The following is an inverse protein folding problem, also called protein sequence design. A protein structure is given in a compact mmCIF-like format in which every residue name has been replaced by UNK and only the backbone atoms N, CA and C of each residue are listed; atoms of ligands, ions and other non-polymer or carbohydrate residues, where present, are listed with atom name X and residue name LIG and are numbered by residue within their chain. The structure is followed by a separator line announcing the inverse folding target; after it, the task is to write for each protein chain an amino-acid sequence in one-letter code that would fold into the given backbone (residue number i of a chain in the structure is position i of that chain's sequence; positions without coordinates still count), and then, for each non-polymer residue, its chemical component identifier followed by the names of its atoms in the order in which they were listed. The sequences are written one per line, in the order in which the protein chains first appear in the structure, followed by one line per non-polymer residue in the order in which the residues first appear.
data_IF_509034616799
#
_entry.id   IF_509034616799
#
_cell.length_a   1.000
_cell.length_b   1.000
_cell.length_c   1.000
_cell.angle_alpha   90.00
_cell.angle_beta   90.00
_cell.angle_gamma   90.00
#
_symmetry.space_group_name_H-M   'P 1'
#
loop_
_entity.id
_entity.type
_entity.pdbx_description
1 polymer ?
#
# COMPACT_ATOMS: atom_id res chain seq x y z
N UNK A 1 -6.73 61.39 -54.56
CA UNK A 1 -6.55 61.01 -53.43
C UNK A 1 -7.11 60.81 -52.22
N UNK A 2 -8.36 60.33 -51.94
CA UNK A 2 -9.43 59.92 -51.52
C UNK A 2 -9.41 58.96 -51.34
N UNK A 3 -9.58 58.07 -51.69
CA UNK A 3 -9.65 56.21 -51.33
C UNK A 3 -8.67 55.91 -50.11
N UNK A 4 -7.57 56.10 -49.86
CA UNK A 4 -6.81 55.29 -48.83
C UNK A 4 -7.00 55.68 -47.75
N UNK A 5 -7.80 56.63 -47.24
CA UNK A 5 -8.21 57.55 -45.42
C UNK A 5 -9.45 56.16 -45.02
N UNK A 6 -10.28 55.74 -46.67
CA UNK A 6 -11.70 55.15 -46.02
C UNK A 6 -11.13 53.89 -45.56
N UNK A 7 -10.13 53.09 -46.33
CA UNK A 7 -10.07 51.93 -46.36
C UNK A 7 -8.79 51.73 -44.88
N UNK A 8 -8.46 52.70 -44.44
CA UNK A 8 -7.79 52.40 -43.29
C UNK A 8 -7.99 52.63 -42.20
N UNK A 9 -9.72 53.10 -42.18
CA UNK A 9 -10.92 53.80 -41.05
C UNK A 9 -11.97 52.50 -40.97
N UNK A 10 -11.74 51.66 -42.22
CA UNK A 10 -12.42 50.33 -42.12
C UNK A 10 -11.58 49.16 -41.64
N UNK A 11 -10.54 49.34 -41.86
CA UNK A 11 -9.72 47.76 -41.66
C UNK A 11 -9.40 48.31 -39.58
N UNK A 12 -9.45 49.65 -39.09
CA UNK A 12 -9.48 49.68 -37.74
C UNK A 12 -10.85 49.81 -36.77
N UNK A 13 -12.11 49.07 -37.35
CA UNK A 13 -13.02 48.85 -36.95
C UNK A 13 -12.77 47.03 -36.89
N UNK A 14 -12.36 46.50 -37.52
CA UNK A 14 -12.11 45.04 -37.52
C UNK A 14 -11.30 44.41 -36.30
N UNK A 15 -10.66 45.49 -36.28
CA UNK A 15 -10.04 45.15 -35.28
C UNK A 15 -10.50 45.30 -33.08
N UNK A 16 -11.60 45.91 -33.34
CA UNK A 16 -12.21 45.43 -31.97
C UNK A 16 -13.08 44.19 -32.14
N UNK A 17 -12.45 43.20 -32.37
CA UNK A 17 -13.59 42.08 -31.96
C UNK A 17 -13.31 41.88 -30.08
N UNK A 18 -14.50 42.13 -29.95
CA UNK A 18 -15.00 41.85 -28.96
C UNK A 18 -14.77 40.87 -28.56
N UNK A 19 -13.69 40.71 -27.49
CA UNK A 19 -13.02 39.27 -27.21
C UNK A 19 -14.65 39.15 -25.95
N UNK A 20 -15.27 38.42 -25.95
CA UNK A 20 -16.20 38.05 -25.01
C UNK A 20 -15.46 37.28 -24.25
N UNK A 21 -14.66 37.64 -22.85
CA UNK A 21 -14.60 37.17 -21.81
C UNK A 21 -15.57 36.26 -21.47
N UNK A 22 -15.59 34.84 -21.69
CA UNK A 22 -16.19 33.51 -21.23
C UNK A 22 -15.89 33.58 -19.76
N UNK A 23 -17.00 34.26 -19.05
CA UNK A 23 -16.92 34.55 -17.82
C UNK A 23 -17.34 32.91 -17.52
N UNK A 24 -16.29 32.01 -17.07
CA UNK A 24 -16.29 30.85 -16.78
C UNK A 24 -16.44 31.09 -15.11
N UNK A 25 -18.01 31.17 -15.06
CA UNK A 25 -18.37 30.72 -13.39
C UNK A 25 -18.59 29.83 -13.21
N UNK A 26 -17.24 29.90 -11.98
CA UNK A 26 -16.90 28.68 -11.51
C UNK A 26 -18.03 28.28 -10.36
N UNK A 27 -18.29 27.29 -10.69
CA UNK A 27 -19.49 25.98 -10.58
C UNK A 27 -18.96 26.18 -8.69
N UNK A 28 -20.14 26.48 -8.21
CA UNK A 28 -19.75 26.37 -6.18
C UNK A 28 -19.90 25.09 -6.57
N UNK A 29 -18.76 24.50 -6.37
CA UNK A 29 -18.45 22.62 -6.22
C UNK A 29 -19.25 22.15 -4.51
N UNK A 30 -19.20 23.73 -3.68
CA UNK A 30 -19.84 23.28 -2.47
C UNK A 30 -20.49 22.40 -1.73
N UNK A 31 -22.27 22.43 -2.78
CA UNK A 31 -23.41 21.93 -2.58
C UNK A 31 -22.92 19.94 -2.69
N UNK A 32 -22.13 19.79 -4.09
CA UNK A 32 -22.22 18.36 -4.24
C UNK A 32 -20.76 17.96 -3.64
N UNK A 33 -19.97 18.61 -2.70
CA UNK A 33 -19.26 18.02 -1.67
C UNK A 33 -19.93 17.92 -0.49
N UNK A 34 -20.49 18.57 0.02
CA UNK A 34 -21.68 18.04 1.18
C UNK A 34 -22.89 16.88 0.86
N UNK A 35 -22.76 16.85 -0.27
CA UNK A 35 -24.11 15.43 -0.86
C UNK A 35 -23.10 14.48 -0.78
N UNK A 36 -21.46 14.46 -1.29
CA UNK A 36 -20.75 13.50 -1.65
C UNK A 36 -20.66 13.29 0.25
N UNK A 37 -20.20 13.50 1.08
CA UNK A 37 -20.48 13.75 2.65
C UNK A 37 -21.12 13.46 3.09
N UNK A 38 -22.29 13.29 2.58
CA UNK A 38 -23.26 12.81 3.32
C UNK A 38 -23.74 11.35 2.73
N UNK A 39 -23.39 10.91 1.30
CA UNK A 39 -23.49 9.53 0.98
C UNK A 39 -22.04 8.54 1.81
N UNK A 40 -20.76 9.13 2.25
CA UNK A 40 -19.87 8.69 2.76
C UNK A 40 -20.45 8.45 3.64
N UNK A 41 -20.40 9.31 4.66
CA UNK A 41 -21.09 9.10 6.37
C UNK A 41 -22.31 8.18 6.46
N UNK A 42 -23.27 8.09 5.13
CA UNK A 42 -23.80 6.93 5.03
C UNK A 42 -23.70 5.40 4.86
N UNK A 43 -22.30 5.02 4.66
CA UNK A 43 -21.67 4.01 4.18
C UNK A 43 -22.14 3.57 3.13
N UNK A 44 -22.32 4.95 2.03
CA UNK A 44 -23.27 4.82 0.40
C UNK A 44 -21.78 5.26 -0.39
N UNK A 45 -20.79 4.50 -0.26
CA UNK A 45 -19.29 4.48 -0.59
C UNK A 45 -19.52 4.50 -2.41
N UNK A 46 -20.29 3.66 -3.02
CA UNK A 46 -19.80 3.87 -4.81
C UNK A 46 -20.53 5.45 -4.88
N UNK A 47 -21.76 5.49 -4.13
CA UNK A 47 -22.15 7.05 -4.72
C UNK A 47 -21.60 8.04 -3.82
N UNK A 48 -20.58 8.11 -2.97
CA UNK A 48 -19.37 9.43 -2.73
C UNK A 48 -18.58 9.68 -3.72
N UNK A 49 -18.09 7.90 -4.06
CA UNK A 49 -17.01 8.05 -5.26
C UNK A 49 -17.06 8.50 -6.10
N UNK A 50 -18.25 8.54 -6.88
CA UNK A 50 -18.57 8.76 -7.84
C UNK A 50 -19.13 10.36 -8.22
N UNK A 51 -19.30 11.50 -6.43
CA UNK A 51 -19.63 12.75 -6.59
C UNK A 51 -18.02 13.11 -6.28
N UNK A 52 -17.46 12.45 -5.86
CA UNK A 52 -15.96 13.41 -5.38
C UNK A 52 -15.37 13.10 -6.42
N UNK A 53 -15.25 12.36 -7.16
CA UNK A 53 -14.67 12.43 -8.17
C UNK A 53 -15.15 13.26 -10.09
N UNK A 54 -16.50 13.13 -9.95
CA UNK A 54 -17.06 14.80 -10.42
C UNK A 54 -16.63 15.87 -9.92
N UNK A 55 -15.99 16.44 -8.39
CA UNK A 55 -15.50 17.37 -7.87
C UNK A 55 -14.15 17.55 -8.44
N UNK A 56 -13.37 16.71 -8.39
CA UNK A 56 -12.07 16.43 -9.05
C UNK A 56 -11.80 16.51 -10.41
N UNK A 57 -12.53 16.59 -11.25
CA UNK A 57 -12.70 16.59 -12.50
C UNK A 57 -13.21 18.07 -13.00
N UNK A 58 -13.70 18.47 -12.47
CA UNK A 58 -14.81 20.14 -12.13
C UNK A 58 -13.42 21.09 -12.13
N UNK A 59 -12.95 20.93 -10.84
CA UNK A 59 -11.88 21.92 -10.45
C UNK A 59 -10.36 21.60 -10.35
N UNK A 60 -9.86 20.91 -10.81
CA UNK A 60 -8.36 20.31 -10.62
C UNK A 60 -7.27 21.22 -9.72
N UNK A 61 -7.27 20.74 -8.99
CA UNK A 61 -5.90 21.59 -7.77
C UNK A 61 -6.65 22.27 -6.95
N UNK A 62 -7.93 22.70 -6.84
CA UNK A 62 -8.79 23.11 -5.53
C UNK A 62 -9.01 23.00 -4.45
N UNK A 63 -8.89 23.45 -3.21
CA UNK A 63 -8.97 23.16 -2.14
C UNK A 63 -9.89 22.20 -1.87
N UNK A 64 -11.37 22.26 -2.66
CA UNK A 64 -12.39 21.35 -2.22
C UNK A 64 -11.94 20.04 -3.51
N UNK A 65 -11.45 20.17 -4.48
CA UNK A 65 -10.90 18.98 -5.44
C UNK A 65 -10.07 18.25 -4.79
N UNK A 66 -8.87 18.99 -3.63
CA UNK A 66 -7.84 18.25 -2.93
C UNK A 66 -8.19 17.72 -1.70
N UNK A 67 -9.42 17.79 -1.13
CA UNK A 67 -10.45 17.72 -0.02
C UNK A 67 -11.38 16.07 -0.76
N UNK A 68 -11.71 16.40 -2.16
CA UNK A 68 -12.52 15.09 -2.46
C UNK A 68 -11.97 14.19 -3.28
N UNK A 69 -10.23 14.08 -3.15
CA UNK A 69 -9.51 13.27 -3.81
C UNK A 69 -9.58 12.47 -2.80
N UNK A 70 -9.05 12.89 -1.58
CA UNK A 70 -8.47 12.10 -0.23
C UNK A 70 -9.71 11.22 -0.12
N UNK A 71 -11.43 11.68 0.05
CA UNK A 71 -12.79 11.28 0.58
C UNK A 71 -12.77 10.43 -1.02
N UNK A 72 -12.74 10.25 -1.92
CA UNK A 72 -13.06 9.54 -3.21
C UNK A 72 -11.87 8.35 -2.90
N UNK A 73 -10.33 8.23 -2.42
CA UNK A 73 -9.37 7.32 -2.03
C UNK A 73 -10.36 6.18 -1.07
N UNK A 74 -10.11 6.75 0.29
CA UNK A 74 -11.42 6.28 1.70
C UNK A 74 -12.60 5.68 0.61
N UNK A 75 -13.82 6.32 -0.17
CA UNK A 75 -14.80 5.74 -0.52
C UNK A 75 -13.87 4.05 -1.27
N UNK A 76 -13.01 4.00 -2.41
CA UNK A 76 -12.45 3.15 -2.87
C UNK A 76 -11.88 1.83 -1.61
N UNK A 77 -11.31 2.46 -0.70
CA UNK A 77 -10.97 1.72 0.51
C UNK A 77 -12.21 0.82 1.11
N UNK A 78 -12.92 1.46 1.50
CA UNK A 78 -14.23 0.72 2.02
C UNK A 78 -15.16 0.13 1.36
N UNK A 79 -15.23 0.05 -0.31
CA UNK A 79 -15.53 -0.77 -0.99
C UNK A 79 -14.61 -1.90 -1.75
N UNK A 80 -13.41 -2.18 -0.88
CA UNK A 80 -12.29 -2.81 -1.31
C UNK A 80 -11.31 -2.80 -2.46
N UNK A 81 -12.03 -1.78 -3.10
CA UNK A 81 -10.95 -1.45 -4.44
C UNK A 81 -9.58 -0.89 -3.84
N UNK A 82 -8.66 -1.87 -3.35
CA UNK A 82 -7.25 -1.67 -2.52
C UNK A 82 -6.27 -1.08 -3.72
N UNK A 83 -6.58 -1.71 -4.92
CA UNK A 83 -5.49 -1.32 -5.78
C UNK A 83 -5.72 -0.28 -6.28
N UNK A 84 -6.86 0.58 -6.84
CA UNK A 84 -7.48 2.21 -7.16
C UNK A 84 -7.15 2.39 -5.80
N UNK A 85 -7.62 2.69 -4.77
CA UNK A 85 -7.05 3.33 -3.50
C UNK A 85 -5.60 3.65 -3.52
N UNK A 86 -4.60 2.51 -3.19
CA UNK A 86 -3.76 2.77 -3.48
C UNK A 86 -3.03 3.54 -4.35
N UNK A 87 -3.30 3.77 -5.22
CA UNK A 87 -3.11 4.85 -6.46
C UNK A 87 -3.50 5.88 -5.83
N UNK A 88 -4.85 6.36 -5.64
CA UNK A 88 -5.70 7.58 -5.27
C UNK A 88 -4.97 8.00 -4.42
N UNK A 89 -4.64 7.26 -2.86
CA UNK A 89 -3.72 8.05 -1.92
C UNK A 89 -2.43 8.25 -2.28
N UNK A 90 -1.63 7.78 -2.71
CA UNK A 90 -0.13 8.17 -3.53
C UNK A 90 -0.57 9.61 -4.03
N UNK A 91 -1.42 9.50 -5.38
CA UNK A 91 -1.91 10.79 -6.01
C UNK A 91 -2.27 12.20 -4.89
N UNK A 92 -2.63 11.48 -4.17
CA UNK A 92 -3.13 13.10 -2.72
C UNK A 92 -1.61 12.93 -2.23
N UNK A 93 -0.77 12.33 -1.52
CA UNK A 93 0.23 12.16 -1.06
C UNK A 93 1.33 13.32 -1.87
N UNK A 94 1.22 12.85 -3.30
CA UNK A 94 1.79 13.59 -3.83
C UNK A 94 1.62 15.41 -3.91
N UNK A 95 0.40 15.73 -4.05
CA UNK A 95 -0.16 17.22 -4.32
C UNK A 95 -0.84 17.74 -3.45
N UNK A 96 -1.20 16.83 -2.14
CA UNK A 96 -1.66 17.89 -1.05
C UNK A 96 -0.79 18.43 -0.10
N UNK A 97 -1.34 19.99 0.18
CA UNK A 97 0.14 20.34 1.39
C UNK A 97 -0.71 19.94 2.65
N UNK A 98 -1.54 19.36 2.89
CA UNK A 98 -1.98 19.02 4.35
C UNK A 98 -1.29 17.96 5.01
N UNK A 99 -0.58 17.88 5.87
CA UNK A 99 0.64 17.13 6.07
C UNK A 99 -0.21 15.98 7.08
N UNK A 100 -0.84 15.88 8.25
CA UNK A 100 -2.15 14.97 8.90
C UNK A 100 -2.41 13.92 7.89
N UNK A 101 -3.41 14.79 6.60
CA UNK A 101 -3.54 13.99 5.42
C UNK A 101 -2.94 12.92 5.16
N UNK A 102 -1.82 13.80 4.77
CA UNK A 102 -0.62 12.85 4.14
C UNK A 102 -0.16 11.82 5.00
N UNK A 103 0.06 11.97 6.10
CA UNK A 103 0.62 10.73 6.93
C UNK A 103 -0.62 9.55 6.76
N UNK A 104 -1.66 10.16 7.13
CA UNK A 104 -2.82 8.82 7.07
C UNK A 104 -3.59 8.32 5.67
N UNK A 105 -2.51 9.28 4.84
CA UNK A 105 -2.95 8.77 2.97
C UNK A 105 -1.43 7.20 2.99
N UNK A 106 -0.56 7.60 3.46
CA UNK A 106 0.64 7.12 3.77
C UNK A 106 0.25 5.55 4.31
N UNK A 107 -0.57 5.42 5.73
CA UNK A 107 -0.58 4.51 6.34
C UNK A 107 -1.62 3.68 4.98
N UNK A 108 -2.50 4.55 4.80
CA UNK A 108 -3.39 3.81 3.89
C UNK A 108 -3.34 3.03 2.69
N UNK A 109 -2.49 3.12 2.05
CA UNK A 109 -1.25 2.65 1.05
C UNK A 109 -0.85 1.01 1.74
N UNK A 110 -0.47 1.51 3.06
CA UNK A 110 0.08 0.24 3.67
C UNK A 110 -0.78 -0.56 3.84
N UNK A 111 -2.18 -0.14 4.31
CA UNK A 111 -3.18 -1.24 4.26
C UNK A 111 -3.91 -2.00 3.41
N UNK A 112 -4.13 -0.91 2.11
CA UNK A 112 -4.29 -1.71 0.86
C UNK A 112 -3.37 -2.35 0.53
N UNK A 113 -2.21 -2.37 0.43
CA UNK A 113 -0.54 -3.52 -0.15
C UNK A 113 -1.02 -4.70 0.75
N UNK A 114 -1.23 -5.01 2.44
CA UNK A 114 -1.59 -5.40 3.37
C UNK A 114 -2.95 -6.70 2.75
N UNK A 115 -4.09 -5.98 2.57
CA UNK A 115 -5.16 -6.40 1.82
C UNK A 115 -5.24 -6.93 0.85
N UNK A 116 -4.32 -6.22 -0.19
CA UNK A 116 -3.86 -7.29 -1.60
C UNK A 116 -2.59 -7.87 -1.39
N UNK A 117 -2.19 -8.79 -0.11
CA UNK A 117 -1.35 -9.89 0.11
C UNK A 117 -2.36 -11.10 0.38
N UNK A 118 -1.94 -11.70 -0.27
CA UNK A 118 -1.97 -13.41 -0.85
C UNK A 118 -2.03 -14.12 0.79
N UNK A 119 -2.88 -14.80 0.45
CA UNK A 119 -2.41 -16.33 1.29
C UNK A 119 -1.51 -17.05 1.44
N UNK A 120 -0.61 -17.63 2.56
CA UNK A 120 0.84 -18.37 2.14
C UNK A 120 0.77 -19.10 1.35
N UNK A 121 0.22 -19.93 0.89
CA UNK A 121 -0.34 -20.81 -0.31
C UNK A 121 0.57 -20.11 -1.50
N UNK A 122 0.18 -19.23 -2.19
CA UNK A 122 -0.03 -18.38 -3.12
C UNK A 122 1.83 -18.01 -2.99
N UNK A 123 1.64 -17.14 -4.61
CA UNK A 123 2.57 -16.18 -4.48
C UNK A 123 2.94 -14.77 -3.62
N UNK A 124 3.58 -14.60 -3.25
CA UNK A 124 3.97 -13.59 -2.61
C UNK A 124 4.62 -12.21 -2.32
N UNK A 125 5.09 -11.79 -4.09
CA UNK A 125 5.27 -10.72 -4.13
C UNK A 125 4.51 -9.17 -3.56
N UNK A 126 2.83 -9.98 -3.64
CA UNK A 126 2.04 -8.77 -2.68
C UNK A 126 2.39 -8.21 -1.52
N UNK A 127 2.87 -9.46 -0.49
CA UNK A 127 3.28 -9.62 0.77
C UNK A 127 4.45 -8.86 0.84
N UNK A 128 5.69 -8.89 0.18
CA UNK A 128 6.85 -8.37 0.38
C UNK A 128 6.54 -7.00 0.09
N UNK A 129 5.90 -6.79 -0.73
CA UNK A 129 5.61 -5.05 -1.04
C UNK A 129 4.64 -4.77 -0.36
N UNK A 130 3.74 -5.20 0.76
CA UNK A 130 3.35 -4.32 1.87
C UNK A 130 4.55 -4.19 2.86
N UNK A 131 5.26 -5.22 3.19
CA UNK A 131 6.64 -5.34 4.62
C UNK A 131 7.83 -3.49 3.79
N UNK A 132 7.50 -3.42 2.38
CA UNK A 132 8.30 -2.84 1.88
C UNK A 132 7.65 -1.38 2.44
N UNK A 133 6.59 -1.05 2.00
CA UNK A 133 5.30 0.16 2.25
C UNK A 133 5.45 0.51 3.69
N UNK A 134 5.15 -0.63 4.66
CA UNK A 134 5.24 -0.60 5.98
C UNK A 134 6.78 0.34 6.76
N UNK A 135 7.60 -0.24 5.99
CA UNK A 135 8.92 -0.18 6.23
C UNK A 135 9.22 1.42 6.12
N UNK A 136 9.06 1.93 4.63
CA UNK A 136 8.45 3.24 4.00
C UNK A 136 8.09 4.13 5.33
N UNK A 137 7.17 3.73 5.46
CA UNK A 137 6.32 4.53 6.35
C UNK A 137 6.58 5.10 7.66
N UNK A 138 7.42 3.64 8.58
CA UNK A 138 7.82 4.29 9.57
C UNK A 138 9.10 5.17 9.33
N UNK A 139 9.76 4.79 8.33
CA UNK A 139 10.81 5.46 8.06
C UNK A 139 10.80 7.05 8.28
N UNK A 140 9.36 7.09 7.23
CA UNK A 140 8.83 8.49 6.72
C UNK A 140 7.98 9.50 8.44
N UNK A 141 7.65 8.60 9.14
CA UNK A 141 6.88 9.26 9.49
C UNK A 141 6.99 8.38 11.43
N UNK A 142 8.67 8.46 11.84
CA UNK A 142 8.81 8.01 12.88
C UNK A 142 8.11 8.28 14.15
N UNK A 143 8.13 9.08 14.09
CA UNK A 143 6.80 10.07 15.32
C UNK A 143 5.19 9.72 15.52
N UNK A 144 5.16 8.70 14.46
CA UNK A 144 3.72 8.57 14.34
C UNK A 144 2.81 7.93 15.35
N UNK A 145 1.98 8.28 16.07
CA UNK A 145 0.88 7.04 16.68
C UNK A 145 0.68 5.66 16.05
N UNK A 146 0.72 5.95 14.87
CA UNK A 146 0.71 4.53 13.71
C UNK A 146 1.72 3.76 13.77
N UNK A 147 2.60 3.85 14.20
CA UNK A 147 4.06 2.83 14.07
C UNK A 147 3.72 1.67 15.26
N UNK A 148 3.36 1.64 15.90
CA UNK A 148 3.14 0.17 16.45
C UNK A 148 2.10 -0.78 15.80
N UNK A 149 0.64 -0.31 15.21
CA UNK A 149 -0.08 -1.00 13.77
C UNK A 149 1.23 -1.33 13.20
N UNK A 150 2.05 -0.80 12.57
CA UNK A 150 3.05 -0.75 11.48
C UNK A 150 3.98 -1.93 11.40
N UNK A 151 4.56 -2.01 13.04
CA UNK A 151 5.30 -3.21 13.35
C UNK A 151 4.52 -4.13 13.63
N UNK A 152 3.39 -4.38 14.31
CA UNK A 152 2.20 -5.29 14.13
C UNK A 152 2.12 -6.11 12.94
N UNK A 153 1.64 -5.27 12.29
CA UNK A 153 1.65 -5.72 10.75
C UNK A 153 2.69 -6.46 10.09
N UNK A 154 3.37 -5.47 10.13
CA UNK A 154 5.15 -6.04 9.60
C UNK A 154 5.39 -7.56 10.26
N UNK A 155 5.19 -7.87 11.36
CA UNK A 155 5.18 -9.24 11.93
C UNK A 155 4.26 -10.45 11.82
N UNK A 156 2.79 -9.87 11.44
CA UNK A 156 2.05 -10.49 10.68
C UNK A 156 2.47 -10.86 9.53
N UNK A 157 2.78 -10.29 8.63
CA UNK A 157 3.31 -10.58 7.58
C UNK A 157 4.67 -11.34 7.16
N UNK A 158 5.79 -10.84 8.32
CA UNK A 158 6.82 -12.12 8.37
C UNK A 158 6.38 -13.56 9.12
N UNK A 159 5.35 -13.26 9.80
CA UNK A 159 5.10 -14.98 10.24
C UNK A 159 4.41 -15.53 8.68
N UNK A 160 3.54 -14.59 8.11
CA UNK A 160 2.81 -15.34 6.71
C UNK A 160 4.12 -15.99 5.97
N UNK A 161 5.07 -14.92 5.65
CA UNK A 161 6.40 -15.76 4.94
C UNK A 161 7.11 -16.66 5.70
N UNK A 162 7.31 -16.68 6.80
CA UNK A 162 8.06 -17.93 7.68
C UNK A 162 7.22 -19.04 7.73
N UNK A 163 5.83 -18.95 7.71
CA UNK A 163 5.36 -20.27 7.87
C UNK A 163 4.77 -20.58 6.37
N UNK A 164 4.96 -20.31 5.32
CA UNK A 164 5.42 -20.75 3.45
C UNK A 164 6.40 -21.16 3.79
N UNK A 165 7.58 -20.58 4.28
CA UNK A 165 8.95 -21.81 3.96
C UNK A 165 9.17 -22.82 4.72
N UNK A 166 8.63 -22.78 5.93
CA UNK A 166 8.18 -23.84 7.00
C UNK A 166 7.71 -24.78 6.51
N UNK A 167 6.44 -25.14 5.97
CA UNK A 167 5.65 -25.80 5.43
C UNK A 167 6.02 -26.13 3.76
N UNK A 168 6.80 -25.12 2.81
CA UNK A 168 7.50 -26.16 2.25
C UNK A 168 8.92 -26.78 2.68
N UNK A 169 9.92 -26.46 3.41
CA UNK A 169 10.44 -27.65 4.08
C UNK A 169 9.88 -28.37 4.74
N UNK A 170 9.37 -28.84 5.25
CA UNK A 170 7.93 -30.59 5.75
C UNK A 170 7.74 -30.84 4.69
N UNK A 171 7.11 -30.37 3.60
CA UNK A 171 6.88 -30.78 2.55
C UNK A 171 7.90 -31.46 1.30
N UNK A 172 9.10 -31.43 1.47
CA UNK A 172 10.25 -31.64 1.22
C UNK A 172 11.16 -32.85 1.65
N UNK A 173 10.79 -32.32 3.80
CA UNK A 173 10.95 -33.95 3.97
C UNK A 173 9.87 -34.99 4.10
N UNK A 174 8.76 -34.49 3.78
CA UNK A 174 7.96 -35.76 3.73
C UNK A 174 7.84 -36.99 2.44
N UNK A 175 9.05 -35.70 1.31
CA UNK A 175 9.58 -36.61 0.42
C UNK A 175 10.87 -36.98 0.18
N UNK A 176 11.04 -37.30 1.29
CA UNK A 176 12.93 -37.78 1.83
C UNK A 176 13.37 -36.48 0.63
N UNK A 177 13.47 -35.48 0.45
CA UNK A 177 14.41 -34.19 -0.16
C UNK A 177 15.12 -33.70 1.02
N UNK A 178 16.18 -34.09 1.79
CA UNK A 178 16.88 -33.53 3.12
C UNK A 178 17.06 -32.92 2.62
N UNK A 179 18.21 -32.52 1.57
CA UNK A 179 18.92 -30.88 1.13
C UNK A 179 18.05 -30.11 0.90
N UNK A 180 16.84 -29.92 0.32
CA UNK A 180 15.89 -29.47 0.18
C UNK A 180 14.88 -28.42 1.25
N UNK A 181 14.73 -29.90 2.22
CA UNK A 181 14.30 -29.45 3.50
C UNK A 181 14.84 -28.33 4.13
N UNK A 182 16.02 -28.65 4.31
CA UNK A 182 17.09 -28.41 4.72
C UNK A 182 17.18 -26.40 4.63
N UNK A 183 17.36 -26.17 3.45
CA UNK A 183 17.24 -24.99 2.83
C UNK A 183 16.02 -23.97 2.99
N UNK A 184 14.81 -24.50 3.40
CA UNK A 184 13.73 -24.13 3.48
C UNK A 184 13.46 -23.97 4.69
N UNK A 185 14.16 -24.85 6.31
CA UNK A 185 14.25 -24.38 7.38
C UNK A 185 15.41 -23.04 7.45
N UNK A 186 16.54 -23.41 7.16
CA UNK A 186 17.52 -22.20 7.47
C UNK A 186 16.59 -21.18 6.66
N UNK A 187 16.19 -21.11 5.48
CA UNK A 187 15.73 -19.53 5.10
C UNK A 187 14.81 -18.84 6.43
N UNK A 188 13.53 -19.87 6.75
CA UNK A 188 13.49 -19.22 7.94
C UNK A 188 13.75 -18.73 9.13
N UNK A 189 15.13 -19.41 9.79
CA UNK A 189 16.01 -19.51 10.13
C UNK A 189 16.70 -18.02 9.81
N UNK A 190 16.88 -17.70 9.02
CA UNK A 190 17.68 -16.69 8.94
C UNK A 190 17.11 -15.16 8.20
N UNK A 191 15.67 -15.90 7.70
CA UNK A 191 15.23 -14.06 7.33
C UNK A 191 13.65 -14.29 8.42
N UNK A 192 13.64 -15.00 9.23
CA UNK A 192 11.89 -14.67 10.41
C UNK A 192 12.69 -15.41 11.40
N UNK A 193 13.55 -14.95 11.85
CA UNK A 193 14.24 -15.93 13.17
C UNK A 193 13.47 -14.79 14.37
N UNK A 194 12.45 -13.97 14.38
CA UNK A 194 11.49 -13.40 14.83
C UNK A 194 10.21 -13.74 15.11
N UNK A 195 10.05 -14.71 14.58
CA UNK A 195 8.97 -15.32 14.17
C UNK A 195 8.85 -16.90 15.38
N UNK A 196 7.37 -17.39 15.67
CA UNK A 196 7.65 -18.40 16.30
C UNK A 196 7.86 -19.84 15.54
N UNK A 197 7.84 -19.84 13.93
CA UNK A 197 8.56 -20.78 13.17
C UNK A 197 9.55 -20.45 13.23
N UNK A 198 10.56 -19.68 13.71
CA UNK A 198 12.30 -20.32 14.10
C UNK A 198 12.42 -21.60 14.69
N UNK A 199 11.91 -21.10 15.85
CA UNK A 199 12.08 -22.59 16.95
C UNK A 199 11.87 -24.17 16.12
N UNK A 200 10.93 -24.05 15.20
CA UNK A 200 10.04 -25.18 14.98
C UNK A 200 10.77 -25.20 13.54
N UNK A 201 11.32 -24.96 12.86
CA UNK A 201 12.33 -24.54 12.11
C UNK A 201 13.69 -25.35 12.68
N UNK A 202 14.44 -24.73 13.83
CA UNK A 202 15.27 -25.73 14.43
C UNK A 202 15.22 -27.09 14.21
N UNK A 203 13.83 -27.25 15.26
CA UNK A 203 13.33 -28.57 15.25
C UNK A 203 13.65 -29.31 14.01
N UNK A 204 13.11 -28.99 12.97
CA UNK A 204 13.18 -29.53 11.46
C UNK A 204 14.38 -29.80 10.65
N UNK A 205 15.65 -29.08 11.33
CA UNK A 205 16.82 -28.97 10.89
C UNK A 205 17.26 -30.22 11.69
N UNK A 206 17.26 -30.32 12.58
CA UNK A 206 17.20 -31.98 13.48
C UNK A 206 17.16 -32.88 13.28
N UNK A 207 15.46 -32.95 12.76
CA UNK A 207 15.16 -33.97 11.95
C UNK A 207 15.52 -34.18 10.88
N UNK A 208 15.61 -33.41 10.20
CA UNK A 208 16.24 -34.05 8.89
C UNK A 208 17.32 -34.66 8.82
N UNK A 209 18.30 -34.06 9.64
CA UNK A 209 19.54 -34.31 9.55
C UNK A 209 19.59 -36.50 10.25
N UNK A 210 18.58 -36.28 11.35
CA UNK A 210 18.58 -37.65 11.72
C UNK A 210 17.84 -38.54 10.64
N UNK A 211 16.57 -37.66 9.82
CA UNK A 211 16.01 -39.21 9.23
C UNK A 211 17.07 -38.94 7.72
N UNK A 212 17.82 -38.51 7.67
CA UNK A 212 18.94 -38.53 6.67
C UNK A 212 20.43 -39.33 7.03
N UNK A 213 20.10 -40.44 7.87
CA UNK A 213 21.36 -40.83 8.55
C UNK A 213 22.42 -39.86 9.11
N UNK A 214 22.27 -38.36 9.20
CA UNK A 214 23.61 -37.62 9.21
C UNK A 214 23.63 -37.35 10.99
N UNK A 215 23.43 -38.51 11.52
CA UNK A 215 24.04 -38.36 13.12
C UNK A 215 24.73 -37.18 14.10
N UNK A 216 26.19 -36.79 13.25
CA UNK A 216 27.01 -36.00 13.44
C UNK A 216 26.50 -34.48 13.39
N UNK A 217 25.91 -34.15 11.82
CA UNK A 217 25.27 -32.69 11.92
C UNK A 217 24.11 -32.76 12.85
N UNK A 218 23.23 -33.70 13.05
CA UNK A 218 22.31 -33.78 14.23
C UNK A 218 22.75 -33.13 15.48
N UNK A 219 23.46 -33.66 15.88
CA UNK A 219 24.42 -33.24 16.98
C UNK A 219 25.04 -32.05 17.06
N UNK A 220 25.40 -31.95 16.11
CA UNK A 220 26.42 -30.38 15.94
C UNK A 220 25.56 -29.35 15.51
N UNK A 221 24.11 -29.18 15.12
CA UNK A 221 23.74 -28.30 14.77
C UNK A 221 22.54 -28.35 16.68
N UNK A 222 22.57 -29.36 17.15
CA UNK A 222 21.65 -29.60 18.49
C UNK A 222 22.93 -28.26 19.60
N UNK A 223 24.43 -28.90 19.20
CA UNK A 223 24.78 -28.31 20.39
C UNK A 223 25.09 -26.94 19.78
N UNK A 224 25.12 -26.08 18.57
CA UNK A 224 25.34 -24.88 18.41
C UNK A 224 23.77 -24.37 18.81
N UNK A 225 22.91 -24.73 19.07
CA UNK A 225 21.47 -23.79 19.34
C UNK A 225 21.22 -24.46 20.57
N UNK A 226 22.01 -25.02 21.54
CA UNK A 226 21.52 -25.45 22.87
C UNK A 226 21.36 -24.50 24.09
N UNK A 227 21.99 -23.62 23.93
CA UNK A 227 21.34 -22.26 24.87
C UNK A 227 20.10 -21.68 24.73
N UNK A 228 19.52 -21.64 23.37
CA UNK A 228 18.22 -21.44 23.08
C UNK A 228 17.11 -22.30 23.22
N UNK A 229 17.41 -23.51 23.39
CA UNK A 229 16.68 -24.65 23.57
C UNK A 229 16.29 -24.60 25.34
N UNK A 230 17.06 -23.69 26.16
CA UNK A 230 17.23 -24.15 27.32
C UNK A 230 16.58 -22.66 28.09
N UNK A 231 16.50 -21.54 27.56
CA UNK A 231 16.34 -20.44 27.32
C UNK A 231 14.70 -19.99 27.84
N UNK A 232 13.46 -21.09 27.81
CA UNK A 232 12.28 -21.01 27.73
C UNK A 232 12.17 -22.12 28.94
#
# INVERSE_FOLDING_TARGET
MMNNKINFILLMILLMGCGKKDVHLEEDLSPRFEKAMRYFDKGKYSRAKDEFDYITMADPGSKIANESQYYMAESMFQLNEYAEASIAFDWYVRFSPDYAKIEQSRYRICECAINLSNSYQREQSQTHRALEQLQMFIEDFPESDLVEDADDAMLTLRLKLAKKDYEVGRMYLKLEEYESALIYFRSVMNHYYDTSFSDDARVGIIFTHILNDNHKGANSYFKSQKERFLSE
#
